data_IF_335261204979
#
_entry.id   IF_335261204979
#
_cell.length_a   1.000
_cell.length_b   1.000
_cell.length_c   1.000
_cell.angle_alpha   90.00
_cell.angle_beta   90.00
_cell.angle_gamma   90.00
#
_symmetry.space_group_name_H-M   'P 1'
#
loop_
_entity.id
_entity.type
_entity.pdbx_description
1 polymer ?
#
# COMPACT_ATOMS: atom_id res chain seq x y z
N UNK A 1 -21.21 19.89 -33.63
CA UNK A 1 -20.22 20.75 -32.34
C UNK A 1 -20.52 20.00 -30.79
N UNK A 2 -19.25 20.62 -29.80
CA UNK A 2 -18.99 19.57 -28.90
C UNK A 2 -19.92 19.35 -27.83
N UNK A 3 -20.04 17.71 -27.63
CA UNK A 3 -21.36 17.46 -26.54
C UNK A 3 -20.63 17.30 -24.92
N UNK A 4 -21.65 18.51 -24.27
CA UNK A 4 -21.42 18.44 -22.86
C UNK A 4 -21.05 17.69 -22.16
N UNK A 5 -19.78 16.62 -21.79
CA UNK A 5 -20.26 16.12 -20.09
C UNK A 5 -20.29 16.57 -18.70
N UNK A 6 -21.26 15.84 -18.70
CA UNK A 6 -21.72 15.82 -17.37
C UNK A 6 -21.20 15.14 -16.13
N UNK A 7 -20.62 16.25 -15.18
CA UNK A 7 -19.67 15.75 -14.23
C UNK A 7 -20.57 14.48 -13.23
N UNK A 8 -20.14 13.13 -13.37
CA UNK A 8 -20.64 11.90 -13.29
C UNK A 8 -20.15 11.50 -11.75
N UNK A 9 -21.41 11.52 -11.07
CA UNK A 9 -21.60 11.39 -10.02
C UNK A 9 -20.86 10.66 -9.05
N UNK A 10 -20.20 11.31 -7.90
CA UNK A 10 -19.13 10.28 -7.27
C UNK A 10 -20.04 9.10 -6.29
N UNK A 11 -20.16 7.87 -7.52
CA UNK A 11 -20.00 6.77 -6.57
C UNK A 11 -19.06 5.91 -6.01
N UNK A 12 -18.93 5.83 -4.69
CA UNK A 12 -18.13 4.81 -4.10
C UNK A 12 -16.89 4.55 -4.45
N UNK A 13 -16.15 4.06 -3.81
CA UNK A 13 -15.65 2.60 -3.82
C UNK A 13 -14.54 2.35 -2.50
N UNK A 14 -14.67 2.03 -1.35
CA UNK A 14 -13.29 1.66 -0.34
C UNK A 14 -12.46 0.53 -0.98
N UNK A 15 -12.74 0.24 -2.08
CA UNK A 15 -11.81 -1.64 -2.61
C UNK A 15 -10.47 -0.45 -4.04
N UNK A 16 -10.88 0.55 -4.43
CA UNK A 16 -10.00 0.81 -5.29
C UNK A 16 -8.91 1.79 -4.39
N UNK A 17 -9.16 2.05 -3.01
CA UNK A 17 -8.01 2.48 -2.69
C UNK A 17 -7.19 1.61 -2.16
N UNK A 18 -7.64 0.27 -1.68
CA UNK A 18 -6.72 -0.83 -1.77
C UNK A 18 -5.86 -1.51 -2.31
N UNK A 19 -6.27 -1.59 -3.85
CA UNK A 19 -5.46 -1.90 -4.59
C UNK A 19 -4.26 -0.49 -4.84
N UNK A 20 -4.72 0.71 -4.92
CA UNK A 20 -3.39 1.74 -5.00
C UNK A 20 -2.88 1.96 -4.09
N UNK A 21 -2.91 1.62 -2.96
CA UNK A 21 -2.17 1.10 -1.41
C UNK A 21 -0.75 0.17 -1.45
N UNK A 22 -1.81 -0.61 -1.90
CA UNK A 22 -1.21 -2.25 -2.40
C UNK A 22 -0.05 -1.93 -2.80
N UNK A 23 0.04 -1.20 -4.78
CA UNK A 23 1.03 -1.27 -5.70
C UNK A 23 1.74 -0.14 -5.54
N UNK A 24 1.61 0.91 -4.35
CA UNK A 24 2.21 1.86 -3.52
C UNK A 24 3.27 1.30 -3.10
N UNK A 25 3.50 0.91 -1.95
CA UNK A 25 3.56 -0.32 -1.48
C UNK A 25 4.76 -1.38 -1.76
N UNK A 26 4.32 -1.99 -2.88
CA UNK A 26 5.07 -2.75 -3.84
C UNK A 26 6.33 -1.70 -4.30
N UNK A 27 5.65 -0.82 -5.07
CA UNK A 27 6.65 0.00 -5.86
C UNK A 27 7.51 0.64 -5.14
N UNK A 28 6.63 1.54 -4.46
CA UNK A 28 7.88 2.65 -3.09
C UNK A 28 8.71 1.85 -2.33
N UNK A 29 7.91 0.84 -1.83
CA UNK A 29 8.85 0.13 -0.55
C UNK A 29 9.48 -1.30 -1.09
N UNK A 30 9.05 -2.14 -1.55
CA UNK A 30 9.13 -3.60 -1.84
C UNK A 30 10.07 -3.36 -2.64
N UNK A 31 10.07 -2.71 -3.84
CA UNK A 31 10.90 -2.71 -4.99
C UNK A 31 12.41 -2.40 -4.59
N UNK A 32 12.60 -1.38 -3.84
CA UNK A 32 13.37 -0.36 -3.06
C UNK A 32 14.30 -0.62 -1.88
N UNK A 33 13.12 -1.27 -1.06
CA UNK A 33 14.23 -1.92 0.34
C UNK A 33 13.79 -3.37 0.57
N UNK A 34 14.69 -3.58 1.10
CA UNK A 34 14.99 -5.32 1.84
C UNK A 34 14.42 -5.51 3.19
N UNK A 35 14.13 -4.52 4.25
CA UNK A 35 13.55 -4.49 5.18
C UNK A 35 13.16 -3.00 5.66
N UNK A 36 12.24 -2.76 6.75
CA UNK A 36 11.79 -1.36 6.71
C UNK A 36 10.95 -2.19 7.88
N UNK A 37 10.58 -0.92 8.69
CA UNK A 37 9.59 -0.57 9.69
C UNK A 37 8.08 0.24 8.98
N UNK A 38 7.16 -0.21 9.90
CA UNK A 38 6.06 0.09 9.70
C UNK A 38 5.76 1.72 9.39
N UNK A 39 6.53 2.83 9.85
CA UNK A 39 7.29 4.08 9.52
C UNK A 39 7.71 4.30 8.72
N UNK A 40 9.01 3.61 8.31
CA UNK A 40 9.77 4.02 6.91
C UNK A 40 8.87 3.45 6.06
N UNK A 41 7.94 2.38 5.61
CA UNK A 41 6.59 2.56 4.90
C UNK A 41 5.69 3.64 4.67
N UNK A 42 5.15 4.16 5.86
CA UNK A 42 4.65 5.15 5.64
C UNK A 42 5.09 6.26 4.98
N UNK A 43 6.67 6.83 5.45
CA UNK A 43 7.01 7.50 4.95
C UNK A 43 7.58 7.52 3.78
N UNK A 44 8.10 6.56 3.53
CA UNK A 44 8.77 6.27 2.06
C UNK A 44 7.80 6.06 1.14
N UNK A 45 6.40 5.63 1.28
CA UNK A 45 5.03 5.52 0.34
C UNK A 45 4.28 6.73 0.21
N UNK A 46 4.56 7.93 0.87
CA UNK A 46 3.85 8.90 1.38
C UNK A 46 2.76 8.99 1.65
N UNK A 47 2.36 7.92 2.91
CA UNK A 47 1.34 7.26 3.13
C UNK A 47 0.62 8.41 4.51
N UNK A 48 1.14 9.13 5.31
CA UNK A 48 1.38 10.03 6.31
C UNK A 48 -0.74 10.73 5.88
N UNK A 49 -1.51 10.59 5.47
CA UNK A 49 -2.68 10.80 5.38
C UNK A 49 -3.64 9.68 5.19
N UNK A 50 -2.98 8.23 5.21
CA UNK A 50 -3.36 7.06 5.34
C UNK A 50 -3.75 6.69 6.53
N UNK A 51 -4.77 5.85 6.92
CA UNK A 51 -4.86 4.76 8.43
C UNK A 51 -3.79 4.71 8.39
N UNK A 52 -3.41 3.84 9.63
CA UNK A 52 -2.00 3.02 10.04
C UNK A 52 -2.64 1.49 9.84
N UNK A 53 -4.06 1.64 10.36
CA UNK A 53 -4.70 0.43 10.02
C UNK A 53 -4.81 -0.56 8.63
N UNK A 54 -4.94 0.40 8.04
CA UNK A 54 -5.40 0.24 6.86
C UNK A 54 -4.09 -0.77 5.94
N UNK A 55 -2.93 0.09 5.91
CA UNK A 55 -1.16 -0.01 5.78
C UNK A 55 -1.08 -1.52 6.65
N UNK A 56 -2.06 -1.61 8.13
CA UNK A 56 -1.45 -2.76 8.74
C UNK A 56 -1.93 -3.86 8.40
N UNK A 57 -3.12 -4.22 7.59
CA UNK A 57 -4.19 -5.04 6.57
C UNK A 57 -3.50 -5.47 5.43
N UNK A 58 -2.83 -4.25 4.56
CA UNK A 58 -2.10 -5.20 3.64
C UNK A 58 -0.76 -5.83 3.73
N UNK A 59 -0.44 -4.98 5.11
CA UNK A 59 1.71 -5.76 5.22
C UNK A 59 0.99 -7.51 5.87
N UNK A 60 -0.16 -7.31 6.49
CA UNK A 60 -0.94 -8.56 7.01
C UNK A 60 -0.84 -9.55 5.68
N UNK A 61 -1.81 -9.28 4.96
CA UNK A 61 -2.19 -9.98 3.53
C UNK A 61 -0.59 -10.38 3.19
N UNK A 62 0.33 -9.71 2.87
CA UNK A 62 1.80 -9.48 2.08
C UNK A 62 2.53 -10.67 2.75
N UNK A 63 2.16 -10.66 4.31
CA UNK A 63 2.83 -11.72 5.52
C UNK A 63 2.46 -13.14 5.30
N UNK A 64 1.03 -12.69 4.60
CA UNK A 64 0.20 -14.19 4.69
C UNK A 64 0.27 -14.80 3.09
N UNK A 65 0.78 -14.17 2.53
CA UNK A 65 1.58 -14.93 0.93
C UNK A 65 2.54 -14.65 1.26
N UNK A 66 3.38 -14.87 2.08
CA UNK A 66 4.76 -15.08 2.68
C UNK A 66 5.60 -14.19 1.56
N UNK A 67 5.56 -13.07 1.37
CA UNK A 67 6.15 -11.84 0.70
C UNK A 67 6.65 -11.40 2.27
N UNK A 68 6.33 -10.92 2.86
CA UNK A 68 7.06 -10.29 4.13
C UNK A 68 7.20 -11.54 5.10
N UNK A 69 7.97 -11.27 5.74
CA UNK A 69 8.61 -11.55 6.79
C UNK A 69 9.06 -10.90 8.30
N UNK A 70 8.31 -10.73 9.24
CA UNK A 70 8.81 -10.56 10.39
C UNK A 70 9.94 -10.96 11.49
N UNK A 71 11.04 -10.44 11.32
CA UNK A 71 12.06 -11.19 11.87
C UNK A 71 13.10 -9.96 13.34
N UNK A 72 13.30 -9.93 14.13
CA UNK A 72 13.98 -8.77 14.96
C UNK A 72 13.52 -7.58 15.06
N UNK A 73 11.78 -7.64 14.89
CA UNK A 73 10.96 -6.39 15.28
C UNK A 73 10.96 -5.43 13.98
N UNK A 74 11.83 -6.36 12.57
CA UNK A 74 11.37 -5.41 11.72
C UNK A 74 10.52 -6.57 10.61
N UNK A 75 10.15 -6.12 9.59
CA UNK A 75 9.52 -6.63 8.15
C UNK A 75 10.50 -6.81 7.32
N UNK A 76 10.61 -7.71 6.70
CA UNK A 76 11.67 -8.35 5.66
C UNK A 76 11.22 -8.40 4.19
N UNK A 77 11.28 -8.23 3.20
CA UNK A 77 11.00 -8.76 1.94
C UNK A 77 11.99 -10.07 1.53
N UNK A 78 10.54 -11.33 1.58
CA UNK A 78 11.25 -12.52 1.19
C UNK A 78 12.28 -12.37 -0.16
N UNK A 79 13.41 -12.66 -0.48
CA UNK A 79 14.62 -12.79 -1.37
C UNK A 79 13.66 -14.00 -2.17
N UNK A 80 13.10 -14.02 -3.17
CA UNK A 80 13.07 -15.56 -4.23
C UNK A 80 14.38 -15.87 -4.86
#
# INVERSE_FOLDING_TARGET
MKKKVKKVKKESNAVGNREILLETIESEVLEKMRSFDINEIIETAGLKKVRKTEIQKILSELKKEGILIHKAGVLWVRAE
#
